data_IF_477071967881
#
_entry.id   IF_477071967881
#
_cell.length_a   1.000
_cell.length_b   1.000
_cell.length_c   1.000
_cell.angle_alpha   90.00
_cell.angle_beta   90.00
_cell.angle_gamma   90.00
#
_symmetry.space_group_name_H-M   'P 1'
#
loop_
_entity.id
_entity.type
_entity.pdbx_description
1 polymer ?
#
# COMPACT_ATOMS: atom_id res chain seq x y z
N UNK A 1 16.18 3.01 -33.83
CA UNK A 1 14.84 1.93 -33.30
C UNK A 1 15.27 0.12 -34.02
N UNK A 2 15.54 -0.67 -32.82
CA UNK A 2 15.50 -1.75 -33.73
C UNK A 2 14.42 -2.53 -33.36
N UNK A 3 13.89 -2.55 -34.99
CA UNK A 3 12.99 -2.91 -35.45
C UNK A 3 13.34 -4.76 -35.33
N UNK A 4 11.95 -5.12 -35.54
CA UNK A 4 11.74 -6.99 -35.55
C UNK A 4 10.69 -7.52 -36.42
N UNK A 5 11.45 -8.20 -37.59
CA UNK A 5 10.43 -8.77 -38.35
C UNK A 5 9.15 -9.90 -37.54
N UNK A 6 8.01 -9.60 -37.64
CA UNK A 6 7.42 -10.28 -37.21
C UNK A 6 6.74 -11.91 -38.00
N UNK A 7 6.84 -12.50 -37.53
CA UNK A 7 7.05 -14.22 -38.55
C UNK A 7 5.55 -14.56 -38.14
N UNK A 8 4.74 -15.58 -38.94
CA UNK A 8 3.54 -16.09 -38.96
C UNK A 8 3.56 -17.64 -39.09
N UNK A 9 3.07 -17.88 -37.65
CA UNK A 9 3.24 -19.71 -37.43
C UNK A 9 1.96 -20.12 -36.36
N UNK A 10 1.26 -21.08 -37.11
CA UNK A 10 0.19 -21.91 -36.52
C UNK A 10 -1.00 -21.04 -36.35
N UNK A 11 -1.06 -19.82 -36.76
CA UNK A 11 -2.38 -18.93 -36.77
C UNK A 11 -1.78 -18.15 -35.62
N UNK A 12 -0.83 -17.92 -34.83
CA UNK A 12 0.02 -16.82 -34.31
C UNK A 12 1.32 -16.41 -34.74
N UNK A 13 1.97 -15.17 -33.81
CA UNK A 13 2.93 -14.11 -34.65
C UNK A 13 3.93 -14.13 -33.86
N UNK A 14 5.17 -14.53 -33.98
CA UNK A 14 6.21 -14.69 -32.89
C UNK A 14 7.31 -13.02 -33.77
N UNK A 15 7.90 -12.42 -32.43
CA UNK A 15 8.61 -11.68 -32.59
C UNK A 15 9.65 -12.07 -31.43
N UNK A 16 10.99 -11.64 -31.55
CA UNK A 16 11.87 -11.71 -30.89
C UNK A 16 12.47 -10.60 -30.20
N UNK A 17 12.65 -10.59 -29.02
CA UNK A 17 13.22 -9.71 -27.84
C UNK A 17 14.70 -9.60 -27.93
N UNK A 18 15.32 -8.78 -28.10
CA UNK A 18 16.52 -8.34 -27.55
C UNK A 18 17.33 -9.07 -26.49
N UNK A 19 18.39 -9.45 -26.82
CA UNK A 19 19.21 -10.37 -26.57
C UNK A 19 19.87 -9.51 -25.35
N UNK A 20 20.45 -8.45 -25.34
CA UNK A 20 20.79 -7.76 -24.42
C UNK A 20 19.61 -7.31 -22.97
N UNK A 21 18.82 -7.19 -23.39
CA UNK A 21 17.29 -7.29 -23.02
C UNK A 21 16.94 -8.32 -21.63
N UNK A 22 17.01 -9.75 -22.58
CA UNK A 22 16.78 -10.92 -21.84
C UNK A 22 17.95 -11.53 -21.07
N UNK A 23 19.34 -11.20 -21.50
CA UNK A 23 20.53 -11.36 -20.54
C UNK A 23 19.87 -10.40 -18.99
N UNK A 24 19.54 -9.17 -18.88
CA UNK A 24 19.66 -8.36 -17.98
C UNK A 24 18.44 -8.66 -16.88
N UNK A 25 17.24 -9.67 -18.17
CA UNK A 25 16.36 -9.30 -16.82
C UNK A 25 16.58 -10.98 -16.50
N UNK A 26 17.66 -12.27 -16.86
CA UNK A 26 17.62 -13.50 -16.38
C UNK A 26 16.63 -14.65 -17.63
N UNK A 27 15.98 -14.15 -18.70
CA UNK A 27 15.26 -14.80 -19.60
C UNK A 27 16.66 -15.56 -20.44
N UNK A 28 16.41 -16.89 -20.16
CA UNK A 28 17.22 -18.06 -20.78
C UNK A 28 16.57 -18.52 -21.75
N UNK A 29 16.83 -19.79 -22.66
CA UNK A 29 16.12 -20.64 -23.45
C UNK A 29 14.90 -21.30 -22.67
N UNK A 30 13.99 -21.42 -22.82
CA UNK A 30 12.76 -22.22 -22.36
C UNK A 30 12.37 -21.87 -21.30
N UNK A 31 12.72 -20.45 -21.15
CA UNK A 31 11.87 -19.70 -19.91
C UNK A 31 10.49 -19.25 -20.54
N UNK A 32 9.79 -18.85 -19.62
CA UNK A 32 8.43 -18.87 -20.36
C UNK A 32 8.54 -16.76 -19.82
N UNK A 33 7.73 -16.08 -20.36
CA UNK A 33 7.42 -14.88 -20.32
C UNK A 33 5.81 -14.03 -20.44
N UNK A 34 5.63 -13.78 -19.74
CA UNK A 34 3.85 -13.05 -19.72
C UNK A 34 4.17 -11.94 -21.25
N UNK A 35 3.02 -12.12 -21.80
CA UNK A 35 3.14 -11.18 -22.73
C UNK A 35 1.47 -10.26 -22.66
N UNK A 36 1.16 -9.08 -22.40
CA UNK A 36 0.56 -8.13 -22.02
C UNK A 36 0.57 -6.78 -23.02
N UNK A 37 -1.52 -7.00 -23.24
CA UNK A 37 -1.59 -5.79 -23.91
C UNK A 37 -1.86 -4.36 -22.84
N UNK A 38 -0.92 -3.78 -22.99
CA UNK A 38 -0.74 -2.50 -22.08
C UNK A 38 -1.64 -1.11 -22.65
N UNK A 39 -1.82 -1.23 -24.03
CA UNK A 39 -2.85 -0.47 -24.16
C UNK A 39 -3.21 -1.01 -25.96
N UNK A 40 -4.19 -0.20 -26.44
CA UNK A 40 -4.58 -0.21 -28.24
C UNK A 40 -4.22 -0.79 -28.93
N UNK A 41 -2.44 -0.34 -29.23
CA UNK A 41 -1.55 -0.60 -29.70
C UNK A 41 0.41 -1.15 -29.20
N UNK A 42 0.21 -1.25 -27.55
CA UNK A 42 1.37 -1.53 -26.76
C UNK A 42 1.53 -3.15 -25.99
N UNK A 43 2.01 -3.82 -26.60
CA UNK A 43 2.57 -5.07 -25.76
C UNK A 43 3.17 -4.87 -24.71
N UNK A 44 3.40 -5.65 -24.06
CA UNK A 44 4.26 -5.16 -22.70
C UNK A 44 4.36 -6.94 -22.50
N UNK A 45 5.99 -7.17 -22.55
CA UNK A 45 6.76 -8.26 -22.29
C UNK A 45 7.29 -8.85 -20.70
N UNK A 46 7.47 -9.15 -20.03
CA UNK A 46 7.75 -9.37 -18.91
C UNK A 46 8.19 -11.19 -18.38
N UNK A 47 9.32 -11.09 -18.07
CA UNK A 47 9.31 -12.39 -17.12
C UNK A 47 8.55 -13.13 -16.13
N UNK A 48 8.19 -14.32 -16.24
CA UNK A 48 7.42 -14.57 -15.32
C UNK A 48 8.16 -14.84 -13.95
N UNK A 49 8.88 -14.12 -12.84
CA UNK A 49 9.21 -13.99 -11.67
C UNK A 49 8.52 -15.53 -11.25
N UNK A 50 9.83 -16.27 -10.67
CA UNK A 50 9.83 -17.41 -9.82
C UNK A 50 8.71 -17.08 -8.61
N UNK A 51 9.04 -15.97 -8.05
CA UNK A 51 8.41 -15.19 -6.94
C UNK A 51 7.05 -14.22 -7.30
N UNK A 52 6.31 -14.45 -8.52
CA UNK A 52 4.97 -13.67 -9.16
C UNK A 52 4.38 -14.03 -7.69
N UNK A 53 3.27 -13.17 -6.98
CA UNK A 53 2.69 -13.72 -5.88
C UNK A 53 3.09 -13.96 -4.42
N UNK A 54 4.71 -13.88 -4.90
CA UNK A 54 5.47 -13.54 -3.05
C UNK A 54 5.48 -12.39 -2.64
N UNK A 55 4.78 -12.41 -1.08
CA UNK A 55 4.28 -11.45 -0.27
C UNK A 55 5.52 -10.53 -0.16
N UNK A 56 5.70 -9.04 -0.55
CA UNK A 56 6.36 -7.90 -0.62
C UNK A 56 7.00 -7.82 0.95
N UNK A 57 8.42 -8.12 1.38
CA UNK A 57 8.73 -8.41 2.82
C UNK A 57 10.31 -7.35 3.16
N UNK A 58 10.05 -6.47 4.14
CA UNK A 58 11.32 -5.92 4.27
C UNK A 58 11.34 -6.32 6.09
N UNK A 59 13.04 -5.70 6.08
CA UNK A 59 13.45 -5.96 7.89
C UNK A 59 13.54 -4.33 8.32
N UNK A 60 12.97 -4.05 9.77
CA UNK A 60 13.15 -2.87 10.50
C UNK A 60 13.97 -3.18 11.23
N UNK A 61 15.29 -2.77 11.28
CA UNK A 61 16.23 -2.88 12.26
C UNK A 61 15.83 -2.27 13.83
N UNK A 62 15.83 -2.85 14.92
CA UNK A 62 15.56 -2.59 16.54
C UNK A 62 16.65 -2.76 17.16
N UNK A 63 17.39 -2.14 17.83
CA UNK A 63 17.18 -0.54 18.31
C UNK A 63 17.47 0.34 17.52
N UNK A 64 17.07 1.62 17.11
CA UNK A 64 17.84 2.85 16.82
C UNK A 64 18.34 3.49 17.81
N UNK A 65 18.59 4.90 17.37
CA UNK A 65 18.70 5.62 17.95
C UNK A 65 17.66 6.46 19.03
N UNK A 66 16.34 6.51 18.28
CA UNK A 66 15.08 6.92 19.25
C UNK A 66 13.97 5.63 17.93
N UNK A 67 12.77 5.27 19.19
CA UNK A 67 12.17 4.52 18.78
C UNK A 67 11.17 5.04 17.67
N UNK A 68 11.25 6.31 17.70
CA UNK A 68 10.40 7.19 16.35
C UNK A 68 11.35 6.64 15.00
N UNK A 69 12.25 6.39 15.21
CA UNK A 69 13.21 6.05 13.48
C UNK A 69 12.37 4.96 13.36
N UNK A 70 12.38 4.02 14.41
CA UNK A 70 11.73 2.25 14.00
C UNK A 70 10.28 2.61 13.61
N UNK A 71 9.42 3.12 14.24
CA UNK A 71 7.92 3.56 14.03
C UNK A 71 7.69 4.37 12.63
N UNK A 72 8.85 5.02 11.79
CA UNK A 72 8.93 5.62 11.16
C UNK A 72 9.46 4.60 10.02
N UNK A 73 9.92 3.91 10.23
CA UNK A 73 9.90 2.54 9.51
C UNK A 73 9.15 1.85 8.84
N UNK A 74 8.83 1.37 10.14
CA UNK A 74 7.38 0.77 9.70
C UNK A 74 6.32 1.14 9.27
N UNK A 75 5.79 2.58 9.20
CA UNK A 75 5.07 3.42 8.75
C UNK A 75 4.82 3.52 7.54
N UNK A 76 6.41 3.91 7.35
CA UNK A 76 6.61 3.72 5.48
C UNK A 76 6.92 2.63 4.94
N UNK A 77 7.42 1.41 5.79
CA UNK A 77 6.94 0.48 5.07
C UNK A 77 5.26 -0.31 4.61
N UNK A 78 4.72 0.40 5.83
CA UNK A 78 3.12 0.06 5.53
C UNK A 78 2.89 1.02 4.54
N UNK A 79 3.15 2.42 4.07
CA UNK A 79 2.60 3.40 3.39
C UNK A 79 3.41 2.56 1.76
N UNK A 80 4.27 2.16 1.74
CA UNK A 80 5.14 1.56 0.71
C UNK A 80 4.37 -0.05 0.15
N UNK A 81 3.31 -0.32 0.89
CA UNK A 81 2.90 -1.79 0.22
C UNK A 81 3.42 -2.76 0.38
N UNK A 82 4.41 -2.79 1.86
CA UNK A 82 4.51 -4.27 1.89
C UNK A 82 4.00 -4.90 2.90
N UNK A 83 3.98 -6.04 2.47
CA UNK A 83 2.94 -7.15 2.58
C UNK A 83 3.70 -8.05 4.12
N UNK A 84 4.51 -8.35 4.65
CA UNK A 84 5.45 -8.52 5.51
C UNK A 84 6.16 -7.19 5.93
N UNK A 85 6.17 -7.16 7.22
CA UNK A 85 6.94 -6.53 8.16
C UNK A 85 8.00 -6.87 9.07
N UNK A 86 9.13 -6.98 9.13
CA UNK A 86 9.84 -7.63 10.37
C UNK A 86 10.63 -6.47 10.72
N UNK A 87 10.22 -6.31 12.31
CA UNK A 87 11.05 -5.88 13.31
C UNK A 87 12.48 -6.32 14.15
N UNK A 88 13.34 -6.43 13.99
CA UNK A 88 14.41 -7.53 14.03
C UNK A 88 15.28 -6.70 15.51
N UNK A 89 14.99 -7.20 16.49
CA UNK A 89 16.25 -6.64 17.73
C UNK A 89 17.38 -7.25 17.14
N UNK A 90 18.04 -6.32 17.70
CA UNK A 90 19.83 -6.41 17.99
C UNK A 90 19.65 -7.22 19.56
N UNK A 91 18.89 -6.55 20.13
CA UNK A 91 18.84 -6.73 21.63
C UNK A 91 17.25 -7.19 22.19
N UNK A 92 17.00 -7.34 23.15
CA UNK A 92 15.64 -7.49 23.27
C UNK A 92 15.05 -6.57 23.84
N UNK A 93 13.68 -6.76 23.35
CA UNK A 93 12.81 -5.34 23.45
C UNK A 93 11.92 -5.07 24.47
N UNK A 94 12.58 -3.58 24.82
CA UNK A 94 11.93 -2.87 26.32
C UNK A 94 10.56 -2.90 26.51
N UNK A 95 9.65 -3.25 27.41
CA UNK A 95 8.00 -3.36 27.46
C UNK A 95 7.75 -1.81 27.11
N UNK A 96 8.33 -1.15 27.59
CA UNK A 96 7.97 0.11 26.74
C UNK A 96 7.87 0.30 25.32
N UNK A 97 9.22 -0.04 24.78
CA UNK A 97 8.41 0.25 23.42
C UNK A 97 8.36 -0.21 22.52
N UNK A 98 7.88 -2.09 23.04
CA UNK A 98 6.62 -2.69 22.73
C UNK A 98 5.82 -2.32 22.79
N UNK A 99 4.90 -1.92 23.89
CA UNK A 99 3.74 -0.99 23.61
C UNK A 99 3.42 0.27 23.20
N UNK A 100 4.55 1.12 22.84
CA UNK A 100 4.62 1.88 21.63
C UNK A 100 4.43 1.69 20.52
N UNK A 101 5.27 0.56 19.59
CA UNK A 101 5.48 0.09 18.49
C UNK A 101 3.57 -0.61 18.52
N UNK A 102 2.87 -1.40 19.45
CA UNK A 102 2.13 -1.61 19.02
C UNK A 102 0.96 -0.55 18.99
N UNK A 103 0.96 0.44 19.98
CA UNK A 103 -0.12 1.66 19.69
C UNK A 103 0.21 2.27 18.19
N UNK A 104 1.24 2.50 17.54
CA UNK A 104 1.29 3.12 16.51
C UNK A 104 0.90 1.64 15.37
N UNK A 105 0.97 0.26 15.36
CA UNK A 105 0.84 -0.56 14.38
C UNK A 105 -1.10 -0.48 14.88
N UNK A 106 -1.79 -0.59 15.89
CA UNK A 106 -3.05 -0.15 15.92
C UNK A 106 -3.98 0.72 14.95
N UNK A 107 -2.94 1.54 14.12
CA UNK A 107 -3.38 2.60 13.66
C UNK A 107 -3.26 2.95 12.22
N UNK A 108 -2.77 1.40 12.07
CA UNK A 108 -2.40 0.80 10.33
C UNK A 108 -3.53 -0.07 9.94
N UNK A 109 -4.70 0.80 9.64
CA UNK A 109 -5.88 -0.50 9.08
C UNK A 109 -4.84 -1.48 8.44
N UNK A 110 -5.55 -3.28 9.05
CA UNK A 110 -5.18 -4.10 8.24
C UNK A 110 -3.80 -4.74 8.63
N UNK A 111 -3.12 -3.87 9.10
CA UNK A 111 -1.05 -4.81 9.51
C UNK A 111 -1.29 -4.89 10.94
N UNK A 112 -1.38 -6.81 10.82
CA UNK A 112 -1.21 -7.33 12.23
C UNK A 112 -0.01 -8.16 12.61
N UNK A 113 -0.14 -8.29 13.87
CA UNK A 113 1.01 -8.92 14.19
C UNK A 113 0.31 -10.48 14.27
N UNK A 114 1.12 -11.05 13.51
CA UNK A 114 1.40 -12.41 13.47
C UNK A 114 2.05 -13.35 14.36
N UNK A 115 3.66 -13.05 14.47
CA UNK A 115 4.47 -13.27 15.32
C UNK A 115 5.44 -12.59 16.53
N UNK A 116 5.86 -12.60 17.43
CA UNK A 116 5.94 -11.40 18.47
C UNK A 116 7.17 -12.52 19.56
N UNK A 117 8.57 -12.43 19.53
CA UNK A 117 9.09 -12.96 20.66
C UNK A 117 9.72 -11.57 21.63
N UNK A 118 10.59 -12.55 22.61
CA UNK A 118 11.54 -11.04 23.00
C UNK A 118 12.31 -9.76 21.99
N UNK A 119 13.00 -10.41 21.13
CA UNK A 119 13.45 -9.27 20.16
C UNK A 119 12.98 -9.39 18.64
N UNK A 120 12.07 -10.23 18.08
CA UNK A 120 11.26 -9.86 16.90
C UNK A 120 9.79 -9.54 17.66
N UNK A 121 9.54 -9.07 15.71
CA UNK A 121 7.78 -8.77 15.88
C UNK A 121 7.50 -8.83 14.31
N UNK A 122 7.07 -9.44 14.16
CA UNK A 122 6.63 -10.19 12.65
C UNK A 122 5.10 -9.51 12.41
N UNK A 123 4.51 -8.82 11.05
CA UNK A 123 3.19 -7.92 10.97
C UNK A 123 2.89 -8.10 9.78
N UNK A 124 2.24 -8.34 9.37
CA UNK A 124 1.00 -8.65 8.24
C UNK A 124 0.43 -7.74 7.48
N UNK A 125 -0.06 -7.36 6.92
CA UNK A 125 -1.25 -6.94 6.13
C UNK A 125 -2.22 -7.89 5.75
N UNK A 126 -3.45 -8.09 5.95
CA UNK A 126 -4.39 -8.98 5.73
C UNK A 126 -5.80 -8.73 5.36
N UNK A 127 -5.74 -8.03 4.47
CA UNK A 127 -6.82 -6.92 3.77
C UNK A 127 -6.60 -7.58 2.64
N UNK A 128 -7.83 -8.24 2.07
CA UNK A 128 -7.99 -8.17 0.47
C UNK A 128 -8.43 -7.03 -0.29
N UNK A 129 -7.73 -6.77 -1.59
CA UNK A 129 -8.10 -5.78 -2.34
C UNK A 129 -9.64 -5.32 -2.83
N UNK A 130 -10.17 -6.65 -2.98
CA UNK A 130 -11.77 -6.51 -3.40
C UNK A 130 -12.31 -5.85 -2.46
N UNK A 131 -12.02 -5.64 -1.11
CA UNK A 131 -12.76 -4.81 -0.08
C UNK A 131 -12.96 -3.83 -0.20
N UNK A 132 -11.53 -2.93 -0.33
CA UNK A 132 -11.49 -1.88 0.24
C UNK A 132 -10.49 -0.53 -0.71
N UNK A 133 -11.36 -0.75 -1.99
CA UNK A 133 -10.93 0.36 -3.40
C UNK A 133 -10.57 1.80 -2.53
N UNK A 134 -10.12 2.32 -3.50
CA UNK A 134 -9.65 3.84 -2.85
C UNK A 134 -11.00 4.84 -3.57
N UNK A 135 -11.69 4.38 -3.98
CA UNK A 135 -12.96 5.15 -4.28
C UNK A 135 -14.08 5.00 -2.55
N UNK A 136 -13.77 3.59 -2.01
CA UNK A 136 -14.85 3.36 -1.00
C UNK A 136 -14.25 4.22 0.05
N UNK A 137 -12.78 3.82 0.41
CA UNK A 137 -12.21 4.61 1.55
C UNK A 137 -12.34 6.08 1.27
N UNK A 138 -12.29 6.97 0.25
CA UNK A 138 -12.96 8.03 0.00
C UNK A 138 -13.89 8.70 0.43
N UNK A 139 -15.04 7.42 0.16
CA UNK A 139 -16.26 8.13 0.35
C UNK A 139 -16.74 7.68 2.09
N UNK A 140 -16.19 6.75 2.72
CA UNK A 140 -15.70 6.60 4.43
C UNK A 140 -15.19 7.65 4.55
N UNK A 141 -14.08 8.74 4.48
CA UNK A 141 -13.54 9.73 4.87
C UNK A 141 -14.63 10.77 5.06
N UNK A 142 -14.91 10.97 3.48
CA UNK A 142 -16.10 12.06 3.49
C UNK A 142 -17.28 11.96 4.00
N UNK A 143 -17.58 10.68 4.43
CA UNK A 143 -19.16 10.73 5.82
C UNK A 143 -18.63 11.32 6.79
N UNK A 144 -16.97 10.48 7.56
CA UNK A 144 -16.46 11.05 8.59
C UNK A 144 -16.69 12.51 9.02
N UNK A 145 -15.65 13.17 7.67
CA UNK A 145 -15.87 14.62 7.97
C UNK A 145 -17.40 15.33 8.01
N UNK A 146 -18.41 15.04 7.15
CA UNK A 146 -19.48 15.00 7.18
C UNK A 146 -20.31 15.14 8.80
N UNK A 147 -19.64 14.27 9.49
CA UNK A 147 -20.08 13.80 10.51
C UNK A 147 -19.27 14.63 12.26
N UNK A 148 -18.15 14.56 11.70
CA UNK A 148 -17.23 15.64 12.37
C UNK A 148 -17.67 17.64 12.13
N UNK A 149 -18.42 17.73 10.91
CA UNK A 149 -18.71 19.22 10.94
C UNK A 149 -20.21 19.02 11.62
N UNK A 150 -21.10 17.96 11.52
CA UNK A 150 -22.49 17.74 12.62
C UNK A 150 -22.49 18.27 14.31
N UNK A 151 -20.99 17.36 14.44
CA UNK A 151 -21.05 17.26 15.98
C UNK A 151 -20.00 18.42 16.42
N UNK A 152 -19.39 19.32 15.53
CA UNK A 152 -18.92 20.67 15.77
C UNK A 152 -19.82 21.54 15.94
N UNK A 153 -20.69 21.64 15.05
CA UNK A 153 -21.94 22.81 15.15
C UNK A 153 -23.15 22.43 16.01
N UNK A 154 -23.20 21.32 16.79
CA UNK A 154 -24.05 20.83 18.06
C UNK A 154 -22.94 20.96 19.32
N UNK A 155 -21.65 20.58 19.35
CA UNK A 155 -20.74 20.83 20.33
C UNK A 155 -20.74 22.65 20.63
N UNK A 156 -20.68 23.44 19.35
CA UNK A 156 -20.88 25.17 19.67
C UNK A 156 -22.21 25.73 20.12
N UNK A 157 -23.43 24.87 19.48
CA UNK A 157 -24.47 25.16 19.93
C UNK A 157 -24.63 24.88 21.68
N UNK A 158 -24.98 23.69 21.74
CA UNK A 158 -24.80 23.20 23.16
C UNK A 158 -24.19 23.50 23.93
N UNK A 159 -22.81 23.56 23.86
CA UNK A 159 -21.74 23.83 24.64
C UNK A 159 -21.10 22.45 25.81
N UNK A 160 -22.09 21.33 25.17
CA UNK A 160 -21.48 20.32 25.66
C UNK A 160 -20.21 19.43 25.17
N UNK A 161 -18.92 19.27 26.12
CA UNK A 161 -17.74 18.95 25.32
C UNK A 161 -17.48 17.73 24.72
N UNK A 162 -18.86 16.15 25.60
CA UNK A 162 -19.18 15.17 24.66
C UNK A 162 -18.81 15.50 22.95
N UNK A 163 -19.27 16.42 22.39
CA UNK A 163 -19.38 16.33 21.27
C UNK A 163 -18.01 17.11 20.63
N UNK A 164 -17.14 17.54 21.11
CA UNK A 164 -16.00 17.54 20.41
C UNK A 164 -14.99 16.61 21.18
N UNK A 165 -15.12 15.96 21.98
CA UNK A 165 -14.74 14.78 22.12
C UNK A 165 -14.71 13.65 21.11
N UNK A 166 -15.75 13.57 20.69
CA UNK A 166 -16.67 12.70 19.22
C UNK A 166 -15.79 13.01 18.29
N UNK A 167 -15.66 14.70 18.06
CA UNK A 167 -14.77 15.08 16.89
C UNK A 167 -13.31 14.67 16.51
N UNK A 168 -12.93 14.43 18.07
CA UNK A 168 -11.48 14.24 17.80
C UNK A 168 -11.11 12.51 17.62
N UNK A 169 -11.90 11.95 18.02
CA UNK A 169 -12.05 9.97 17.99
C UNK A 169 -12.56 9.16 16.56
N UNK A 170 -13.17 10.92 15.85
CA UNK A 170 -13.27 10.84 14.06
C UNK A 170 -12.06 10.99 13.84
N UNK A 171 -11.65 12.52 14.19
CA UNK A 171 -10.57 12.63 13.28
C UNK A 171 -9.09 11.36 13.27
N UNK A 172 -9.19 10.98 14.29
CA UNK A 172 -7.93 9.31 14.49
C UNK A 172 -8.12 8.50 13.68
N UNK A 173 -9.99 8.05 13.63
CA UNK A 173 -10.60 7.52 12.42
C UNK A 173 -10.23 8.18 10.95
N UNK A 174 -10.14 9.21 10.53
CA UNK A 174 -10.03 9.70 9.51
C UNK A 174 -8.72 9.59 8.87
N UNK A 175 -7.49 9.79 10.01
CA UNK A 175 -6.58 9.69 10.04
C UNK A 175 -5.84 8.12 9.43
N UNK A 176 -6.38 7.37 9.83
CA UNK A 176 -6.09 5.54 9.59
C UNK A 176 -6.99 5.32 8.59
N UNK A 177 -7.78 5.88 7.79
CA UNK A 177 -8.31 5.73 6.65
C UNK A 177 -7.86 6.69 5.63
N UNK A 178 -6.96 7.59 6.03
CA UNK A 178 -6.15 8.20 4.89
C UNK A 178 -5.03 7.53 4.83
N UNK A 179 -4.07 6.93 5.73
CA UNK A 179 -2.74 5.84 5.71
C UNK A 179 -3.56 4.98 4.41
N UNK A 180 -4.93 4.25 5.02
CA UNK A 180 -5.07 2.93 4.25
C UNK A 180 -5.30 3.76 2.52
N UNK A 181 -5.96 5.12 2.23
CA UNK A 181 -5.90 5.19 0.96
C UNK A 181 -4.61 5.58 0.58
N UNK A 182 -3.69 6.19 0.85
CA UNK A 182 -2.27 6.34 0.16
C UNK A 182 -1.43 4.67 0.36
N UNK A 183 -1.22 3.32 1.37
CA UNK A 183 -0.98 2.48 0.71
C UNK A 183 -1.72 2.19 -0.70
N UNK A 184 -2.92 1.65 -0.44
CA UNK A 184 -4.07 1.63 -1.72
C UNK A 184 -3.52 1.87 -3.02
N UNK A 185 -3.27 3.27 -3.16
CA UNK A 185 -3.41 3.97 -4.52
C UNK A 185 -1.67 4.22 -4.31
N UNK A 186 -0.74 3.88 -3.90
CA UNK A 186 0.48 3.23 -3.92
C UNK A 186 0.93 2.32 -4.50
N UNK A 187 0.42 1.01 -3.86
CA UNK A 187 0.43 -0.25 -4.25
C UNK A 187 0.14 -0.42 -5.92
N UNK A 188 -1.32 0.34 -6.49
CA UNK A 188 -1.79 0.22 -7.36
C UNK A 188 -0.95 1.32 -8.71
N UNK A 189 -0.14 2.13 -7.82
CA UNK A 189 0.77 3.00 -8.96
C UNK A 189 2.18 2.15 -8.86
N UNK A 190 2.42 1.02 -8.20
CA UNK A 190 3.36 0.36 -8.27
C UNK A 190 3.33 -1.29 -8.86
N UNK A 191 2.06 -1.65 -9.04
CA UNK A 191 1.20 -2.84 -9.42
C UNK A 191 0.46 -3.01 -10.33
N UNK A 192 0.53 -3.33 -11.59
CA UNK A 192 -0.53 -3.20 -12.46
C UNK A 192 -1.58 -3.88 -12.35
N UNK A 193 -1.48 -5.08 -11.94
CA UNK A 193 -2.63 -6.11 -11.98
C UNK A 193 -3.21 -5.51 -10.52
N UNK A 194 -3.05 -4.64 -9.77
CA UNK A 194 -3.58 -4.06 -8.58
C UNK A 194 -4.64 -2.47 -9.35
N UNK A 195 -3.95 -2.23 -9.73
CA UNK A 195 -4.84 -1.13 -10.51
C UNK A 195 -5.99 -1.59 -11.45
N UNK A 196 -5.55 -2.40 -12.21
CA UNK A 196 -6.20 -2.95 -12.87
C UNK A 196 -7.92 -3.49 -11.66
N UNK A 197 -7.72 -4.39 -10.75
CA UNK A 197 -8.49 -4.84 -9.38
C UNK A 197 -9.14 -3.47 -9.14
N UNK A 198 -8.80 -2.29 -9.21
CA UNK A 198 -9.29 -1.29 -8.95
C UNK A 198 -10.00 -0.79 -9.72
N UNK A 199 -9.78 -0.69 -10.87
CA UNK A 199 -10.14 -0.16 -12.49
C UNK A 199 -9.90 1.19 -12.19
N UNK A 200 -8.65 1.64 -12.17
CA UNK A 200 -8.06 2.86 -11.78
C UNK A 200 -7.05 2.78 -13.40
N UNK A 201 -7.46 4.00 -13.51
CA UNK A 201 -6.10 4.89 -14.61
C UNK A 201 -4.89 5.35 -13.62
N UNK A 202 -3.66 5.48 -14.29
CA UNK A 202 -2.58 6.70 -13.69
C UNK A 202 -3.07 7.68 -13.27
N UNK A 203 -4.19 8.39 -13.98
CA UNK A 203 -4.31 9.91 -13.68
C UNK A 203 -5.07 9.55 -12.39
N UNK A 204 -6.60 8.89 -12.08
CA UNK A 204 -7.22 8.33 -11.16
C UNK A 204 -6.16 8.06 -10.03
N UNK A 205 -5.46 7.30 -9.78
CA UNK A 205 -4.35 7.34 -8.72
C UNK A 205 -3.87 8.59 -8.38
N UNK A 206 -3.81 9.53 -9.29
CA UNK A 206 -2.18 10.78 -8.34
C UNK A 206 -4.14 11.39 -7.99
N UNK A 207 -5.04 11.34 -8.41
CA UNK A 207 -6.48 12.39 -8.40
C UNK A 207 -6.78 11.73 -6.57
N UNK A 208 -6.47 10.40 -6.75
CA UNK A 208 -7.21 9.75 -5.32
C UNK A 208 -6.16 10.01 -3.95
N UNK A 209 -5.01 10.18 -4.59
CA UNK A 209 -3.60 10.70 -3.66
C UNK A 209 -4.02 12.50 -3.16
N UNK A 210 -4.26 12.83 -4.17
CA UNK A 210 -4.24 14.11 -3.98
C UNK A 210 -6.01 14.52 -2.96
N UNK A 211 -6.74 13.98 -3.08
CA UNK A 211 -8.42 13.70 -2.79
C UNK A 211 -8.26 13.31 -1.74
N UNK A 212 -7.14 12.39 -0.67
CA UNK A 212 -6.88 11.84 0.03
C UNK A 212 -5.75 12.82 0.92
N UNK A 213 -5.60 13.78 0.46
CA UNK A 213 -4.97 14.58 1.16
C UNK A 213 -5.64 15.88 1.92
N UNK A 214 -6.86 16.38 0.61
CA UNK A 214 -7.82 17.33 0.78
C UNK A 214 -8.40 16.82 1.85
N UNK A 215 -9.13 15.65 2.02
CA UNK A 215 -9.96 15.36 2.83
C UNK A 215 -9.25 15.24 4.15
N UNK A 216 -7.77 14.57 4.42
CA UNK A 216 -7.10 14.63 5.69
C UNK A 216 -6.98 15.82 6.03
N UNK A 217 -6.67 16.99 5.49
CA UNK A 217 -6.49 18.48 5.75
C UNK A 217 -7.80 19.33 5.95
N UNK A 218 -9.05 18.71 6.09
CA UNK A 218 -10.56 19.28 6.04
C UNK A 218 -10.47 18.49 7.83
N UNK A 219 -10.34 17.40 7.84
CA UNK A 219 -10.44 16.44 9.52
C UNK A 219 -9.95 17.58 10.25
#
# INVERSE_FOLDING_TARGET
MNARKVLEMGGSFLVSIPRDWAKRNGVSKGDTVVVEELSERRLVVRPIEKTEGAPKEVEVEYPREDLTYVINDVTGAYLFGYDIIRVQGRTVMTREDRERLKSTIGRLIGLEIIDEDSKKMTLQFLLEPAGLTPERIAKRMMGIIEGMIKDTREGVSTRDPKFLALVAERDDELDRLYFLLVRAVRTAAMDQEVAQRYALTPVEILDYRVLGSFLESVG
#
